data_IF_286111040751
#
_entry.id   IF_286111040751
#
_cell.length_a   1.000
_cell.length_b   1.000
_cell.length_c   1.000
_cell.angle_alpha   90.00
_cell.angle_beta   90.00
_cell.angle_gamma   90.00
#
_symmetry.space_group_name_H-M   'P 1'
#
loop_
_entity.id
_entity.type
_entity.pdbx_description
1 polymer ?
#
# COMPACT_ATOMS: atom_id res chain seq x y z
N UNK A 1 -4.72 -11.56 -14.43
CA UNK A 1 -5.01 -9.92 -14.30
C UNK A 1 -3.91 -9.32 -13.55
N UNK A 2 -2.69 -8.55 -13.82
CA UNK A 2 -1.84 -8.10 -13.02
C UNK A 2 -1.70 -7.81 -11.76
N UNK A 3 -1.80 -8.21 -10.65
CA UNK A 3 -1.79 -7.94 -9.53
C UNK A 3 -1.16 -6.41 -9.32
N UNK A 4 -1.41 -5.26 -9.65
CA UNK A 4 -0.85 -3.85 -9.55
C UNK A 4 -1.72 -2.95 -9.00
N UNK A 5 -1.45 -1.82 -8.28
CA UNK A 5 -2.07 -1.04 -7.82
C UNK A 5 -2.41 0.11 -8.84
N UNK A 6 -4.01 0.26 -9.39
CA UNK A 6 -4.33 1.28 -10.38
C UNK A 6 -4.18 2.56 -9.82
N UNK A 7 -3.64 3.07 -9.04
CA UNK A 7 -3.03 4.70 -9.01
C UNK A 7 -1.35 4.50 -8.79
N UNK A 8 -0.19 3.57 -8.33
CA UNK A 8 0.96 3.83 -8.85
C UNK A 8 1.19 2.38 -9.31
N UNK A 9 0.78 1.74 -9.75
CA UNK A 9 1.41 0.75 -10.44
C UNK A 9 2.67 -0.31 -9.68
N UNK A 10 2.53 -0.41 -7.95
CA UNK A 10 3.09 -0.86 -7.86
C UNK A 10 2.52 -2.55 -8.02
N UNK A 11 3.59 -3.35 -7.91
CA UNK A 11 3.71 -5.03 -8.61
C UNK A 11 4.67 -5.23 -7.25
N UNK A 12 4.49 -6.92 -7.52
CA UNK A 12 5.28 -7.32 -6.71
C UNK A 12 7.06 -7.04 -6.84
N UNK A 13 7.58 -7.63 -6.09
CA UNK A 13 8.83 -7.33 -6.10
C UNK A 13 9.29 -8.61 -5.85
N UNK A 14 10.91 -8.94 -6.15
CA UNK A 14 12.02 -10.08 -5.98
C UNK A 14 13.19 -9.73 -5.23
N UNK A 15 13.37 -10.64 -4.32
CA UNK A 15 14.41 -10.51 -3.52
C UNK A 15 15.06 -11.62 -2.73
N UNK A 16 15.76 -11.96 -2.07
CA UNK A 16 15.87 -13.30 -1.27
C UNK A 16 15.26 -13.31 0.78
N UNK A 17 15.15 -14.08 1.24
CA UNK A 17 14.95 -14.64 2.74
C UNK A 17 16.45 -14.88 2.64
N UNK A 18 17.10 -14.03 4.17
CA UNK A 18 18.28 -14.58 4.21
C UNK A 18 18.26 -15.13 5.30
N UNK A 19 19.22 -16.15 5.75
CA UNK A 19 18.76 -16.78 7.11
C UNK A 19 20.17 -16.54 7.85
N UNK A 20 20.35 -17.11 9.18
CA UNK A 20 21.03 -16.96 9.83
C UNK A 20 22.76 -16.54 9.63
N UNK A 21 22.62 -18.01 8.45
CA UNK A 21 24.06 -17.85 7.96
C UNK A 21 24.07 -17.56 7.13
N UNK A 22 23.56 -16.31 6.70
CA UNK A 22 23.34 -15.52 5.22
C UNK A 22 23.28 -16.29 3.71
N UNK A 23 22.52 -17.50 4.02
CA UNK A 23 22.03 -18.16 2.76
C UNK A 23 20.98 -17.08 2.42
N UNK A 24 20.98 -17.07 1.12
CA UNK A 24 19.88 -16.47 0.26
C UNK A 24 19.28 -16.90 -0.61
N UNK A 25 17.76 -17.32 0.12
CA UNK A 25 17.27 -17.86 -1.21
C UNK A 25 15.92 -17.23 -2.08
N UNK A 26 16.02 -17.37 -2.87
CA UNK A 26 15.18 -16.80 -3.93
C UNK A 26 13.20 -16.57 -3.33
N UNK A 27 13.04 -15.39 -2.74
CA UNK A 27 11.82 -14.84 -2.62
C UNK A 27 11.10 -13.81 -3.29
N UNK A 28 9.75 -13.91 -3.79
CA UNK A 28 8.74 -13.38 -4.47
C UNK A 28 8.14 -12.65 -3.32
N UNK A 29 7.76 -11.00 -3.13
CA UNK A 29 7.26 -10.04 -2.51
C UNK A 29 5.89 -9.59 -2.88
N UNK A 30 4.83 -10.24 -2.86
CA UNK A 30 3.93 -10.12 -3.38
C UNK A 30 3.39 -8.11 -2.89
N UNK A 31 2.90 -7.38 -3.90
CA UNK A 31 2.01 -6.48 -3.32
C UNK A 31 1.07 -6.12 -2.47
N UNK A 32 0.90 -5.45 -1.13
CA UNK A 32 0.05 -5.58 0.01
C UNK A 32 -1.06 -4.81 -0.99
N UNK A 33 -1.90 -5.39 -1.94
CA UNK A 33 -2.99 -4.76 -2.49
C UNK A 33 -4.66 -5.28 -1.79
N UNK A 34 -5.52 -4.02 -1.86
CA UNK A 34 -6.75 -4.09 -1.40
C UNK A 34 -7.71 -3.30 -2.11
N UNK A 35 -9.32 -4.26 -2.58
CA UNK A 35 -10.35 -3.56 -3.21
C UNK A 35 -10.86 -2.26 -2.40
N UNK A 36 -10.53 -1.37 -3.64
CA UNK A 36 -11.34 0.10 -2.93
C UNK A 36 -12.28 0.65 -3.76
N UNK A 37 -13.23 1.52 -3.43
CA UNK A 37 -14.21 1.87 -4.25
C UNK A 37 -13.21 3.27 -4.33
N UNK A 38 -12.94 3.84 -5.88
CA UNK A 38 -13.21 5.31 -6.01
C UNK A 38 -13.41 5.78 -7.03
N UNK A 39 -14.21 6.96 -7.01
CA UNK A 39 -15.47 7.14 -7.74
C UNK A 39 -16.31 6.35 -8.29
N UNK A 40 -16.66 5.65 -7.47
CA UNK A 40 -17.49 4.61 -7.72
C UNK A 40 -17.37 3.13 -8.57
N UNK A 41 -15.89 2.93 -8.45
CA UNK A 41 -15.38 1.68 -9.20
C UNK A 41 -14.32 1.12 -8.20
N UNK A 42 -14.78 -0.12 -8.22
CA UNK A 42 -14.23 -1.41 -7.57
C UNK A 42 -12.63 -1.14 -7.80
N UNK A 43 -11.44 -0.45 -7.51
CA UNK A 43 -9.97 -0.75 -8.13
C UNK A 43 -9.34 -1.51 -6.94
N UNK A 44 -7.84 -2.04 -7.32
CA UNK A 44 -7.18 -2.69 -6.70
C UNK A 44 -6.13 -1.76 -5.97
N UNK A 45 -5.95 -1.20 -4.99
CA UNK A 45 -5.14 0.09 -4.54
C UNK A 45 -4.51 -0.77 -3.06
N UNK A 46 -2.68 -0.17 -2.88
CA UNK A 46 -1.72 -0.26 -2.33
C UNK A 46 -2.50 -0.06 -0.73
N UNK A 47 -1.91 -0.96 -0.22
CA UNK A 47 -1.86 0.37 1.46
C UNK A 47 -1.21 1.63 1.54
N UNK A 48 -0.45 2.07 1.14
CA UNK A 48 0.31 3.29 1.18
C UNK A 48 -0.38 4.08 0.44
N UNK A 49 -1.46 4.22 -1.24
CA UNK A 49 -2.56 4.81 -1.59
C UNK A 49 -3.63 5.23 -1.09
N UNK A 50 -3.70 4.06 -0.15
CA UNK A 50 -5.45 4.10 0.83
C UNK A 50 -5.33 5.36 2.10
N UNK A 51 -4.20 4.65 2.04
CA UNK A 51 -3.56 5.63 3.65
C UNK A 51 -3.73 7.39 3.59
N UNK A 52 -2.65 7.85 1.90
CA UNK A 52 -2.52 8.77 1.88
C UNK A 52 -4.18 9.40 1.06
N UNK A 53 -4.97 9.12 0.44
CA UNK A 53 -6.37 9.71 0.68
C UNK A 53 -6.96 10.12 1.82
N UNK A 54 -6.50 9.38 2.66
CA UNK A 54 -7.02 9.44 4.47
C UNK A 54 -6.25 10.60 5.30
N UNK A 55 -5.27 10.90 4.69
CA UNK A 55 -4.26 11.77 5.37
C UNK A 55 -5.27 13.58 5.38
N UNK A 56 -5.59 13.83 4.87
CA UNK A 56 -5.97 15.08 4.95
C UNK A 56 -7.01 15.03 6.26
N UNK A 57 -8.48 14.33 5.53
CA UNK A 57 -9.11 14.27 6.34
C UNK A 57 -8.47 13.86 7.95
N UNK A 58 -7.31 13.21 8.30
CA UNK A 58 -6.77 13.06 9.69
C UNK A 58 -6.35 14.18 9.92
N UNK A 59 -5.46 14.88 9.17
CA UNK A 59 -4.57 16.09 9.45
C UNK A 59 -6.03 17.48 9.85
N UNK A 60 -6.89 17.88 8.78
CA UNK A 60 -8.08 18.58 9.26
C UNK A 60 -8.60 17.93 10.93
N UNK A 61 -9.08 16.74 10.82
CA UNK A 61 -9.48 16.12 12.43
C UNK A 61 -8.52 16.60 13.91
N UNK A 62 -6.98 16.58 13.36
CA UNK A 62 -6.08 16.74 14.36
C UNK A 62 -5.89 18.03 14.53
N UNK A 63 -5.65 19.21 13.44
CA UNK A 63 -5.70 20.59 13.47
C UNK A 63 -7.10 20.92 14.09
N UNK A 64 -9.01 20.43 14.48
CA UNK A 64 -9.45 21.06 14.40
C UNK A 64 -9.25 20.29 16.56
N UNK A 65 -9.52 19.37 16.85
CA UNK A 65 -8.73 18.84 18.25
C UNK A 65 -7.41 19.25 18.71
N UNK A 66 -6.36 20.31 18.04
CA UNK A 66 -5.33 21.17 18.73
C UNK A 66 -6.02 22.95 18.78
N UNK A 67 -6.83 22.78 17.95
CA UNK A 67 -7.48 24.20 18.53
C UNK A 67 -8.35 24.42 19.36
N UNK A 68 -8.72 23.14 20.14
CA UNK A 68 -9.68 22.99 21.61
C UNK A 68 -8.76 22.48 22.58
#
# INVERSE_FOLDING_TARGET
MPRACAICGKTAAYGYNVSHSKVHTHRRFDANLHPAVINGVKLLVCTRCRRTQTKDARMAKKKERARR
#
